data_IF_043860084108
#
_entry.id   IF_043860084108
#
_cell.length_a   1.000
_cell.length_b   1.000
_cell.length_c   1.000
_cell.angle_alpha   90.00
_cell.angle_beta   90.00
_cell.angle_gamma   90.00
#
_symmetry.space_group_name_H-M   'P 1'
#
loop_
_entity.id
_entity.type
_entity.pdbx_description
1 polymer ?
#
# COMPACT_ATOMS: atom_id res chain seq x y z
N UNK A 1 -15.39 -2.53 16.49
CA UNK A 1 -15.33 -1.17 16.01
C UNK A 1 -13.75 -1.21 15.40
N UNK A 2 -13.19 -1.92 14.90
CA UNK A 2 -11.87 -1.87 14.04
C UNK A 2 -12.41 -1.96 12.83
N UNK A 3 -13.54 -2.51 12.20
CA UNK A 3 -13.40 -2.42 10.61
C UNK A 3 -13.64 -1.20 10.23
N UNK A 4 -14.73 -0.06 10.81
CA UNK A 4 -14.86 1.17 10.41
C UNK A 4 -13.86 1.95 10.26
N UNK A 5 -12.75 1.91 11.51
CA UNK A 5 -11.26 2.51 11.55
C UNK A 5 -10.35 1.94 10.13
N UNK A 6 -10.40 0.61 10.08
CA UNK A 6 -9.37 0.22 8.91
C UNK A 6 -10.32 0.75 7.42
N UNK A 7 -11.73 0.96 6.95
CA UNK A 7 -12.18 1.27 6.28
C UNK A 7 -11.85 3.11 5.98
N UNK A 8 -12.32 3.43 6.79
CA UNK A 8 -11.73 5.05 6.69
C UNK A 8 -10.49 5.12 6.50
N UNK A 9 -9.56 5.10 6.73
CA UNK A 9 -8.24 4.81 6.30
C UNK A 9 -7.86 4.23 5.04
N UNK A 10 -8.82 3.38 4.91
CA UNK A 10 -8.11 2.72 3.31
C UNK A 10 -8.67 3.89 2.22
N UNK A 11 -10.09 4.48 2.23
CA UNK A 11 -10.43 5.40 1.25
C UNK A 11 -9.55 6.78 1.33
N UNK A 12 -8.86 6.97 2.70
CA UNK A 12 -8.60 8.19 3.05
C UNK A 12 -6.85 7.83 2.13
N UNK A 13 -6.50 6.68 2.37
CA UNK A 13 -5.07 6.66 1.89
C UNK A 13 -5.22 6.75 0.44
N UNK A 14 -6.32 6.60 -0.16
CA UNK A 14 -6.71 6.51 -1.41
C UNK A 14 -6.28 7.51 -2.24
N UNK A 15 -7.06 8.64 -1.70
CA UNK A 15 -6.96 9.97 -1.54
C UNK A 15 -5.50 10.09 -1.74
N UNK A 16 -4.54 10.47 -1.13
CA UNK A 16 -3.55 10.77 -0.57
C UNK A 16 -2.16 9.85 -1.36
N UNK A 17 -2.91 8.83 -1.72
CA UNK A 17 -1.67 7.90 -2.52
C UNK A 17 -1.49 8.58 -4.11
N UNK A 18 -2.68 8.88 -4.29
CA UNK A 18 -2.91 9.81 -5.82
C UNK A 18 -2.18 10.93 -5.97
N UNK A 19 -2.35 11.82 -4.96
CA UNK A 19 -2.10 13.06 -4.34
C UNK A 19 -0.14 12.87 -4.86
N UNK A 20 0.33 11.98 -3.46
CA UNK A 20 1.72 11.52 -3.49
C UNK A 20 2.23 10.92 -4.85
N UNK A 21 1.56 10.21 -5.68
CA UNK A 21 2.13 9.13 -6.83
C UNK A 21 2.20 10.41 -7.55
N UNK A 22 1.16 11.62 -7.72
CA UNK A 22 1.17 12.48 -8.45
C UNK A 22 2.93 13.37 -8.46
N UNK A 23 3.48 13.36 -7.29
CA UNK A 23 4.83 14.15 -6.76
C UNK A 23 5.91 13.23 -6.47
N UNK A 24 5.41 12.09 -6.19
CA UNK A 24 7.02 11.02 -5.99
C UNK A 24 6.48 9.69 -6.19
N UNK A 25 6.07 9.42 -8.11
CA UNK A 25 6.10 8.54 -8.50
C UNK A 25 6.17 6.84 -8.17
N UNK A 26 7.43 6.82 -7.67
CA UNK A 26 8.48 6.13 -7.44
C UNK A 26 8.68 6.00 -6.15
N UNK A 27 8.40 6.44 -5.01
CA UNK A 27 8.25 6.02 -3.55
C UNK A 27 7.94 4.59 -3.19
N UNK A 28 8.89 4.21 -2.64
CA UNK A 28 8.16 2.77 -1.57
C UNK A 28 7.33 2.85 -1.05
N UNK A 29 7.27 3.96 -0.61
CA UNK A 29 5.81 4.21 0.70
C UNK A 29 4.78 4.44 -0.28
N UNK A 30 4.67 5.46 -1.59
CA UNK A 30 3.81 5.01 -2.48
C UNK A 30 3.02 3.82 -3.11
N UNK A 31 4.18 2.83 -3.33
CA UNK A 31 3.92 1.82 -3.89
C UNK A 31 3.10 0.56 -2.32
N UNK A 32 3.71 1.10 -1.38
CA UNK A 32 3.24 0.67 0.13
C UNK A 32 2.11 0.29 0.19
N UNK A 33 1.48 2.10 0.15
CA UNK A 33 0.35 2.22 0.38
C UNK A 33 -0.45 2.19 -0.55
N UNK A 34 -0.59 2.21 -2.00
CA UNK A 34 -0.94 1.58 -2.75
C UNK A 34 -1.71 0.04 -2.83
N UNK A 35 -0.47 -0.44 -2.47
CA UNK A 35 -1.00 -2.00 -2.43
C UNK A 35 -2.31 -2.35 -0.43
N UNK A 36 -1.43 -1.06 0.03
CA UNK A 36 -2.65 -1.27 1.43
C UNK A 36 -4.07 -1.16 0.74
N UNK A 37 -4.58 -0.13 -0.31
CA UNK A 37 -5.75 0.38 -0.72
C UNK A 37 -6.40 -0.89 -1.68
N UNK A 38 -5.34 -1.55 -2.27
CA UNK A 38 -5.61 -2.66 -2.93
C UNK A 38 -6.05 -3.69 -1.98
N UNK A 39 -5.21 -3.59 -1.42
CA UNK A 39 -5.40 -5.04 -0.03
C UNK A 39 -6.95 -4.71 0.84
N UNK A 40 -7.38 -3.81 0.41
CA UNK A 40 -8.94 -3.17 1.29
C UNK A 40 -10.10 -3.19 0.41
N UNK A 41 -9.57 -3.34 -0.75
CA UNK A 41 -10.22 -3.60 -1.94
C UNK A 41 -10.63 -5.35 -2.43
N UNK A 42 -10.13 -6.36 -1.17
CA UNK A 42 -9.53 -7.57 -1.83
C UNK A 42 -8.89 -7.70 -2.98
N UNK A 43 -8.42 -6.76 -4.08
CA UNK A 43 -7.18 -7.08 -4.77
C UNK A 43 -5.93 -7.83 -4.74
N UNK A 44 -6.08 -8.87 -4.23
CA UNK A 44 -4.55 -9.19 -3.61
C UNK A 44 -3.81 -9.28 -4.30
N UNK A 45 -3.74 -9.82 -5.59
CA UNK A 45 -2.62 -9.93 -6.17
C UNK A 45 -1.94 -8.96 -6.93
N UNK A 46 -2.60 -7.87 -7.35
CA UNK A 46 -2.26 -6.43 -7.31
C UNK A 46 -1.65 -5.83 -5.92
N UNK A 47 -2.46 -6.23 -4.75
CA UNK A 47 -2.19 -5.40 -3.32
C UNK A 47 -0.25 -6.13 -3.15
N UNK A 48 0.14 -7.60 -3.42
CA UNK A 48 0.93 -8.56 -3.47
C UNK A 48 2.29 -7.77 -4.77
N UNK A 49 1.72 -7.52 -5.68
CA UNK A 49 2.55 -6.65 -6.66
C UNK A 49 3.24 -5.27 -6.36
N UNK A 50 2.25 -4.38 -5.81
CA UNK A 50 2.75 -3.24 -5.05
C UNK A 50 4.11 -3.37 -4.03
N UNK A 51 3.53 -4.44 -2.65
CA UNK A 51 4.66 -4.49 -1.87
C UNK A 51 5.99 -5.01 -2.26
N UNK A 52 6.05 -5.81 -3.78
CA UNK A 52 6.70 -6.18 -4.06
C UNK A 52 8.08 -4.83 -4.91
N UNK A 53 7.21 -4.50 -5.36
CA UNK A 53 7.33 -3.15 -6.21
C UNK A 53 8.56 -2.07 -4.96
N UNK A 54 7.41 -2.16 -3.84
CA UNK A 54 7.93 -1.31 -2.67
C UNK A 54 9.42 -1.73 -2.26
N UNK A 55 9.29 -2.98 -2.26
CA UNK A 55 10.37 -3.77 -2.10
C UNK A 55 11.90 -3.69 -2.76
N UNK A 56 11.29 -4.02 -4.26
CA UNK A 56 12.51 -3.50 -5.56
C UNK A 56 12.93 -1.84 -5.03
N UNK A 57 12.26 -0.86 -4.57
CA UNK A 57 12.41 0.50 -4.22
C UNK A 57 13.81 0.30 -3.04
N UNK A 58 12.83 -0.31 -1.90
CA UNK A 58 13.43 -0.60 -0.15
C UNK A 58 13.46 -2.04 -0.16
N UNK A 59 14.28 -2.53 -0.47
CA UNK A 59 14.35 -4.40 0.27
C UNK A 59 13.99 -4.53 1.73
N UNK A 60 14.32 -3.80 2.47
CA UNK A 60 14.41 -3.96 4.03
C UNK A 60 12.76 -3.11 4.51
N UNK A 61 12.59 -2.72 3.71
CA UNK A 61 10.89 -2.22 3.80
C UNK A 61 9.84 -2.93 4.80
N UNK A 62 10.56 -2.96 6.50
CA UNK A 62 9.67 -3.94 7.16
C UNK A 62 8.06 -4.42 7.09
N UNK A 63 7.43 -2.96 6.58
CA UNK A 63 6.00 -3.41 6.31
C UNK A 63 5.16 -4.16 5.39
N UNK A 64 6.18 -3.80 4.26
CA UNK A 64 5.81 -4.40 2.83
C UNK A 64 5.96 -6.07 2.90
N UNK A 65 7.30 -6.27 4.05
CA UNK A 65 7.65 -7.70 3.71
C UNK A 65 6.58 -8.53 4.92
N UNK A 66 6.04 -7.32 6.02
CA UNK A 66 4.88 -8.37 6.56
C UNK A 66 4.00 -8.05 6.00
N UNK A 67 3.49 -7.23 4.86
CA UNK A 67 1.99 -8.01 3.49
C UNK A 67 2.40 -9.07 3.25
N UNK A 68 3.37 -8.94 2.54
CA UNK A 68 3.93 -10.64 2.35
C UNK A 68 3.84 -12.13 2.78
N UNK A 69 4.25 -11.59 3.87
CA UNK A 69 4.36 -12.61 4.94
C UNK A 69 3.35 -13.25 5.50
N UNK A 70 2.20 -12.34 5.84
CA UNK A 70 1.13 -12.72 6.18
C UNK A 70 -0.17 -13.81 5.30
#
# INVERSE_FOLDING_TARGET
>A
MSLCYRLGRTSAAAGCVSEAAALTPFSHLVLYTRGLVHSASSEWEEARQCYRNALAIHPTHVDSLLQLGE
#
